data_IF_531916080939
#
_entry.id   IF_531916080939
#
_cell.length_a   1.000
_cell.length_b   1.000
_cell.length_c   1.000
_cell.angle_alpha   90.00
_cell.angle_beta   90.00
_cell.angle_gamma   90.00
#
_symmetry.space_group_name_H-M   'P 1'
#
loop_
_entity.id
_entity.type
_entity.pdbx_description
1 polymer ?
#
# COMPACT_ATOMS: atom_id res chain seq x y z
N UNK A 1 35.84 52.58 29.37
CA UNK A 1 35.20 52.37 30.64
C UNK A 1 34.79 50.43 29.78
N UNK A 2 35.47 49.90 31.09
CA UNK A 2 35.75 48.45 30.64
C UNK A 2 34.44 47.37 31.06
N UNK A 3 34.75 46.22 30.34
CA UNK A 3 33.83 44.93 30.33
C UNK A 3 33.42 44.30 31.60
N UNK A 4 33.07 44.43 32.48
CA UNK A 4 33.06 43.93 34.17
C UNK A 4 31.26 44.25 34.43
N UNK A 5 30.89 44.13 33.92
CA UNK A 5 28.93 44.44 34.55
C UNK A 5 28.12 43.39 34.32
N UNK A 6 28.74 42.04 33.52
CA UNK A 6 27.63 41.27 33.00
C UNK A 6 27.73 39.99 33.71
N UNK A 7 29.07 39.36 34.53
CA UNK A 7 29.73 38.23 34.95
C UNK A 7 28.65 38.23 36.40
N UNK A 8 27.45 38.61 36.80
CA UNK A 8 27.56 39.13 38.13
C UNK A 8 26.03 38.44 38.55
N UNK A 9 25.19 37.47 37.85
CA UNK A 9 23.44 37.45 37.70
C UNK A 9 23.53 36.09 37.37
N UNK A 10 24.52 35.03 37.18
CA UNK A 10 24.86 33.71 36.88
C UNK A 10 24.90 33.08 38.20
N UNK A 11 25.58 33.52 38.96
CA UNK A 11 25.73 32.49 40.28
C UNK A 11 24.99 32.67 41.34
N UNK A 12 23.64 32.73 41.41
CA UNK A 12 23.00 32.79 42.20
C UNK A 12 21.79 31.29 42.75
N UNK A 13 21.76 30.36 41.90
CA UNK A 13 20.63 29.83 41.68
C UNK A 13 21.20 28.10 41.64
N UNK A 14 22.52 28.16 41.97
CA UNK A 14 22.77 26.81 41.85
C UNK A 14 23.51 26.11 43.26
N UNK A 15 23.17 26.70 44.14
CA UNK A 15 23.86 26.72 45.86
C UNK A 15 22.99 26.58 46.88
N UNK A 16 21.61 25.42 46.68
CA UNK A 16 20.56 25.65 47.66
C UNK A 16 20.47 24.05 47.99
N UNK A 17 20.95 22.78 46.84
CA UNK A 17 20.45 21.66 46.74
C UNK A 17 21.85 20.50 47.13
N UNK A 18 22.44 21.13 48.35
CA UNK A 18 23.82 20.13 48.76
C UNK A 18 24.02 19.84 49.96
N UNK A 19 22.73 20.86 50.78
CA UNK A 19 23.93 20.41 52.16
C UNK A 19 22.06 19.62 53.50
N UNK A 20 21.29 19.31 52.77
CA UNK A 20 20.42 18.35 53.55
C UNK A 20 20.43 16.75 53.44
N UNK A 21 21.01 15.93 53.55
CA UNK A 21 21.35 14.99 54.14
C UNK A 21 22.71 14.62 54.87
N UNK A 22 22.49 14.34 56.28
CA UNK A 22 23.02 13.61 57.06
C UNK A 22 22.64 14.16 58.36
N UNK A 23 21.50 13.54 59.06
CA UNK A 23 20.64 13.50 60.98
C UNK A 23 19.59 12.61 60.72
N UNK A 24 20.04 11.54 61.11
CA UNK A 24 18.71 10.50 61.17
C UNK A 24 17.77 10.72 62.19
N UNK A 25 16.79 10.65 62.13
CA UNK A 25 15.27 11.00 62.85
C UNK A 25 13.90 10.19 62.24
N UNK A 26 13.51 9.18 62.42
CA UNK A 26 12.09 9.03 62.55
C UNK A 26 10.93 9.06 61.81
N UNK A 27 10.89 9.09 60.46
CA UNK A 27 9.85 9.12 59.67
C UNK A 27 8.27 8.66 60.64
N UNK A 28 7.81 9.64 61.42
CA UNK A 28 6.03 9.62 61.51
C UNK A 28 5.05 9.09 60.27
N UNK A 29 4.34 8.50 60.22
CA UNK A 29 3.25 8.42 59.61
C UNK A 29 2.39 9.46 59.42
N UNK A 30 1.95 10.16 58.03
CA UNK A 30 0.81 11.22 58.28
C UNK A 30 -0.43 10.40 58.59
N UNK A 31 -0.85 10.90 59.32
CA UNK A 31 -2.18 10.50 59.97
C UNK A 31 -2.87 11.51 59.33
N UNK A 32 -3.09 11.99 58.19
CA UNK A 32 -4.35 13.18 57.52
C UNK A 32 -5.72 12.64 57.26
N UNK A 33 -6.74 12.47 58.51
CA UNK A 33 -7.96 12.05 58.41
C UNK A 33 -8.48 13.02 56.88
N UNK A 34 -8.82 11.93 55.87
CA UNK A 34 -9.38 12.73 54.80
C UNK A 34 -10.93 11.87 55.36
N UNK A 35 -11.59 13.15 55.55
CA UNK A 35 -13.34 12.83 55.49
C UNK A 35 -13.64 12.16 54.14
N UNK A 36 -13.84 11.26 53.86
CA UNK A 36 -14.98 10.92 52.59
C UNK A 36 -16.10 11.33 52.53
N UNK A 37 -16.06 12.31 52.42
CA UNK A 37 -18.07 12.67 52.36
C UNK A 37 -18.81 12.03 50.92
N UNK A 38 -19.41 11.22 51.36
CA UNK A 38 -20.05 10.33 50.28
C UNK A 38 -21.29 11.06 49.30
N UNK A 39 -20.91 10.81 48.27
CA UNK A 39 -21.84 11.33 47.00
C UNK A 39 -20.99 12.24 45.78
N UNK A 40 -19.75 11.99 45.54
CA UNK A 40 -19.48 12.25 44.34
C UNK A 40 -19.46 10.92 43.08
N UNK A 41 -20.53 11.27 42.80
CA UNK A 41 -20.85 10.57 41.25
C UNK A 41 -19.57 10.00 40.66
N UNK A 42 -18.74 9.27 40.25
CA UNK A 42 -18.05 8.89 39.44
C UNK A 42 -18.25 9.51 38.03
N UNK A 43 -17.56 10.34 37.13
CA UNK A 43 -18.65 10.71 36.07
C UNK A 43 -18.31 9.07 35.82
N UNK A 44 -19.22 8.66 35.07
CA UNK A 44 -19.42 7.05 34.18
C UNK A 44 -18.84 8.02 32.89
N UNK A 45 -17.75 7.51 32.52
CA UNK A 45 -16.78 7.45 31.25
C UNK A 45 -18.23 6.93 30.56
N UNK A 46 -18.79 6.94 29.71
CA UNK A 46 -19.63 6.15 28.98
C UNK A 46 -18.79 6.49 28.01
N UNK A 47 -18.24 5.41 27.18
CA UNK A 47 -17.24 5.06 26.08
C UNK A 47 -18.09 5.53 25.08
N UNK A 48 -17.92 6.75 24.43
CA UNK A 48 -18.99 7.19 23.41
C UNK A 48 -18.44 6.07 22.36
N UNK A 49 -19.67 5.51 22.14
CA UNK A 49 -20.00 4.98 20.86
C UNK A 49 -18.95 4.88 19.74
N UNK A 50 -18.15 3.88 19.02
CA UNK A 50 -17.27 4.08 18.08
C UNK A 50 -18.41 4.22 16.97
N UNK A 51 -18.00 5.46 16.29
CA UNK A 51 -18.93 5.93 15.15
C UNK A 51 -19.13 5.09 14.44
N UNK A 52 -20.11 4.77 13.56
CA UNK A 52 -20.19 3.94 12.59
C UNK A 52 -19.98 4.28 11.21
N UNK A 53 -19.76 3.17 10.26
CA UNK A 53 -18.37 4.32 8.96
C UNK A 53 -20.14 4.98 8.27
N UNK A 54 -21.01 5.05 8.30
CA UNK A 54 -21.92 5.57 7.83
C UNK A 54 -21.89 7.20 8.98
N UNK A 55 -21.95 7.27 10.39
CA UNK A 55 -21.77 8.58 10.65
C UNK A 55 -20.42 9.12 10.56
N UNK A 56 -19.08 9.15 10.26
CA UNK A 56 -17.97 8.91 10.59
C UNK A 56 -17.71 9.82 8.73
N UNK A 57 -18.80 9.15 7.94
CA UNK A 57 -19.27 10.03 5.99
C UNK A 57 -19.31 11.30 6.49
N UNK A 58 -20.61 11.62 7.78
CA UNK A 58 -20.53 12.77 7.98
C UNK A 58 -19.73 14.03 8.31
N UNK A 59 -18.65 13.63 8.48
CA UNK A 59 -16.90 14.53 8.79
C UNK A 59 -16.43 14.50 7.89
N UNK A 60 -16.15 15.84 7.18
CA UNK A 60 -15.86 16.49 5.76
C UNK A 60 -14.42 15.91 5.30
N UNK A 61 -13.89 15.77 6.52
CA UNK A 61 -11.97 15.09 6.77
C UNK A 61 -12.22 13.69 6.09
N UNK A 62 -13.17 13.06 6.89
CA UNK A 62 -13.14 11.15 6.54
C UNK A 62 -13.91 11.26 4.71
N UNK A 63 -14.95 12.07 4.61
CA UNK A 63 -15.16 12.10 3.34
C UNK A 63 -13.95 12.27 1.90
N UNK A 64 -13.33 13.51 2.55
CA UNK A 64 -12.19 13.86 1.81
C UNK A 64 -11.11 12.60 1.67
N UNK A 65 -10.91 11.68 2.75
CA UNK A 65 -9.73 10.50 2.84
C UNK A 65 -10.76 9.57 1.89
N UNK A 66 -11.74 8.97 1.72
CA UNK A 66 -12.35 8.63 0.77
C UNK A 66 -12.18 8.99 -0.67
N UNK A 67 -12.89 10.12 -1.37
CA UNK A 67 -12.73 10.35 -2.42
C UNK A 67 -10.94 10.95 -2.80
N UNK A 68 -10.51 10.91 -2.15
CA UNK A 68 -8.49 11.21 -2.37
C UNK A 68 -7.90 9.49 -3.01
N UNK A 69 -8.54 8.85 -2.05
CA UNK A 69 -8.04 7.39 -1.76
C UNK A 69 -8.64 6.77 -3.01
N UNK A 70 -9.45 7.18 -3.43
CA UNK A 70 -10.46 6.93 -4.99
C UNK A 70 -9.44 7.63 -6.35
N UNK A 71 -9.20 9.15 -5.85
CA UNK A 71 -8.44 9.17 -6.92
C UNK A 71 -6.97 8.62 -7.15
N UNK A 72 -6.45 8.28 -6.05
CA UNK A 72 -4.92 7.34 -5.94
C UNK A 72 -5.70 6.06 -6.39
N UNK A 73 -6.05 5.48 -6.42
CA UNK A 73 -6.79 3.87 -6.84
C UNK A 73 -6.47 4.02 -8.47
N UNK A 74 -7.49 5.50 -8.94
CA UNK A 74 -7.27 5.12 -10.53
C UNK A 74 -6.46 5.13 -11.73
N UNK A 75 -5.52 5.69 -11.27
CA UNK A 75 -3.87 5.39 -12.11
C UNK A 75 -3.62 4.47 -11.88
N UNK A 76 -3.41 3.82 -11.09
CA UNK A 76 -2.75 2.95 -10.51
C UNK A 76 -3.13 1.38 -11.71
N UNK A 77 -4.55 0.98 -11.26
CA UNK A 77 -5.17 -0.08 -12.22
C UNK A 77 -4.73 0.26 -13.69
N UNK A 78 -5.07 1.71 -14.26
CA UNK A 78 -4.37 1.67 -15.62
C UNK A 78 -3.21 1.08 -15.79
N UNK A 79 -1.92 1.62 -15.32
CA UNK A 79 -0.48 1.67 -15.22
C UNK A 79 -0.25 -0.09 -15.57
N UNK A 80 -1.20 -1.07 -14.59
CA UNK A 80 -1.06 -2.64 -14.36
C UNK A 80 -1.91 -3.13 -15.36
N UNK A 81 -3.21 -3.84 -14.79
CA UNK A 81 -4.30 -4.28 -15.61
C UNK A 81 -4.95 -4.15 -16.92
N UNK A 82 -4.81 -2.77 -16.77
CA UNK A 82 -5.86 -2.09 -18.07
C UNK A 82 -4.82 -1.86 -18.71
N UNK A 83 -3.69 -1.62 -18.92
CA UNK A 83 -2.71 -1.16 -19.55
C UNK A 83 -2.19 -2.43 -20.70
N UNK A 84 -2.13 -3.75 -19.58
CA UNK A 84 -1.60 -4.79 -20.15
C UNK A 84 -2.86 -5.53 -21.20
N UNK A 85 -4.06 -5.27 -20.85
CA UNK A 85 -5.34 -6.14 -21.86
C UNK A 85 -5.49 -5.11 -22.79
N UNK A 86 -4.82 -3.75 -23.06
CA UNK A 86 -5.16 -3.09 -23.97
C UNK A 86 -3.69 -3.30 -25.29
N UNK A 87 -3.04 -3.54 -24.39
CA UNK A 87 -1.27 -3.85 -25.46
C UNK A 87 -2.16 -5.33 -25.94
N UNK A 88 -2.42 -6.50 -25.17
CA UNK A 88 -2.83 -7.84 -25.37
C UNK A 88 -3.14 -7.57 -26.60
N UNK A 89 -4.80 -6.95 -26.40
CA UNK A 89 -5.77 -7.01 -27.53
C UNK A 89 -5.18 -6.47 -28.26
N UNK A 90 -4.30 -5.38 -28.87
CA UNK A 90 -3.76 -4.48 -29.90
C UNK A 90 -3.07 -5.43 -30.54
N UNK A 91 -2.49 -6.64 -30.12
CA UNK A 91 -1.48 -7.53 -30.56
C UNK A 91 0.13 -7.40 -30.27
N UNK A 92 0.32 -6.87 -29.55
CA UNK A 92 1.73 -6.69 -29.17
C UNK A 92 2.44 -7.69 -28.47
N UNK A 93 3.59 -8.16 -29.02
CA UNK A 93 4.66 -9.12 -28.13
C UNK A 93 4.79 -9.90 -27.28
N UNK A 94 4.26 -10.61 -26.67
CA UNK A 94 4.69 -11.16 -24.78
C UNK A 94 5.75 -9.87 -24.51
N UNK A 95 6.38 -10.30 -25.19
CA UNK A 95 7.94 -9.37 -24.87
C UNK A 95 8.03 -8.11 -24.45
N UNK A 96 7.27 -7.14 -25.34
CA UNK A 96 7.01 -5.62 -25.26
C UNK A 96 6.01 -5.89 -24.16
N UNK A 97 4.79 -6.59 -23.79
CA UNK A 97 4.21 -6.32 -23.02
C UNK A 97 4.73 -6.39 -21.48
N UNK A 98 5.64 -7.09 -21.43
CA UNK A 98 6.72 -7.52 -20.50
C UNK A 98 7.26 -6.52 -19.46
N UNK A 99 7.74 -5.91 -20.98
CA UNK A 99 8.77 -4.07 -20.26
C UNK A 99 8.08 -3.55 -20.16
N UNK A 100 6.87 -3.30 -20.23
CA UNK A 100 5.69 -2.44 -20.27
C UNK A 100 5.54 -2.13 -18.56
N UNK A 101 5.58 -3.41 -18.07
CA UNK A 101 5.55 -3.67 -16.43
C UNK A 101 6.65 -2.77 -15.88
N UNK A 102 7.92 -2.48 -16.07
CA UNK A 102 8.86 -1.60 -15.74
C UNK A 102 8.57 -0.35 -15.65
N UNK A 103 7.43 0.12 -16.52
CA UNK A 103 6.84 1.70 -16.15
C UNK A 103 6.39 2.09 -15.16
N UNK A 104 6.18 0.68 -14.18
CA UNK A 104 5.60 1.02 -12.90
C UNK A 104 6.64 1.18 -11.60
N UNK A 105 8.12 1.07 -12.05
CA UNK A 105 9.29 1.54 -11.42
C UNK A 105 9.17 2.76 -10.00
N UNK A 106 8.32 4.13 -10.62
CA UNK A 106 8.54 5.21 -9.76
C UNK A 106 7.68 4.35 -8.80
N UNK A 107 7.01 4.02 -8.77
CA UNK A 107 6.19 4.13 -7.39
C UNK A 107 7.44 3.07 -6.16
N UNK A 108 8.23 2.55 -6.68
CA UNK A 108 9.62 1.96 -5.90
C UNK A 108 10.17 3.28 -5.27
N UNK A 109 10.15 4.12 -6.12
CA UNK A 109 11.57 4.75 -6.03
C UNK A 109 10.81 6.26 -5.53
N UNK A 110 9.52 6.50 -5.38
CA UNK A 110 9.25 7.46 -5.11
C UNK A 110 9.19 8.47 -3.80
N UNK A 111 10.12 7.73 -3.05
CA UNK A 111 10.54 8.23 -1.93
C UNK A 111 11.50 9.74 -1.92
N UNK A 112 12.18 9.39 -3.29
CA UNK A 112 13.42 10.26 -3.57
C UNK A 112 13.06 11.56 -3.46
N UNK A 113 11.44 12.02 -4.25
CA UNK A 113 11.34 13.19 -4.61
C UNK A 113 9.54 13.70 -3.16
N UNK A 114 9.79 13.08 -2.50
CA UNK A 114 8.61 12.98 -1.51
C UNK A 114 8.65 14.47 -0.67
N UNK A 115 9.90 14.55 -0.34
CA UNK A 115 10.73 15.65 0.38
C UNK A 115 10.74 17.06 -0.77
N UNK A 116 10.55 17.06 -1.70
CA UNK A 116 10.30 18.27 -2.53
C UNK A 116 8.95 18.37 -2.67
N UNK A 117 8.20 17.37 -2.44
CA UNK A 117 6.77 18.05 -2.46
C UNK A 117 6.22 18.07 -0.85
N UNK A 118 7.17 18.20 0.34
CA UNK A 118 7.03 18.41 1.47
C UNK A 118 7.69 20.00 1.91
N UNK A 119 8.87 20.55 0.34
CA UNK A 119 9.50 21.41 0.91
C UNK A 119 8.51 22.55 0.55
N UNK A 120 8.32 22.52 -1.02
CA UNK A 120 7.38 23.40 -1.87
C UNK A 120 6.12 23.29 -1.48
N UNK A 121 5.50 24.83 -1.74
CA UNK A 121 4.15 25.15 -1.14
C UNK A 121 3.24 25.65 -2.69
N UNK A 122 2.47 24.46 -3.32
CA UNK A 122 2.00 25.11 -4.46
C UNK A 122 1.15 27.04 -4.50
N UNK A 123 1.09 27.68 -5.27
CA UNK A 123 0.64 28.80 -5.39
C UNK A 123 -1.43 28.76 -4.97
N UNK A 124 -1.50 27.53 -5.32
CA UNK A 124 -3.29 27.73 -5.12
C UNK A 124 -3.33 26.64 -3.59
N UNK A 125 -4.43 27.34 -3.41
CA UNK A 125 -5.13 26.09 -2.01
C UNK A 125 -4.43 25.04 -0.83
N UNK A 126 -3.23 25.53 -0.57
CA UNK A 126 -2.69 24.75 0.73
C UNK A 126 -1.31 23.87 0.21
N UNK A 127 -0.60 23.70 1.05
CA UNK A 127 0.23 22.63 0.49
C UNK A 127 -0.21 21.25 0.50
N UNK A 128 -1.15 20.79 0.82
CA UNK A 128 -1.35 19.20 0.43
C UNK A 128 -2.38 19.68 -0.55
N UNK A 129 -3.78 20.42 -0.40
CA UNK A 129 -4.99 20.02 -1.32
C UNK A 129 -4.12 20.55 -3.05
N UNK A 130 -3.10 22.05 -2.91
CA UNK A 130 -2.75 22.31 -4.18
C UNK A 130 -1.91 21.17 -4.58
N UNK A 131 -0.92 20.57 -4.16
CA UNK A 131 -0.30 19.86 -4.96
C UNK A 131 -1.31 18.24 -5.24
N UNK A 132 -2.29 18.14 -4.57
CA UNK A 132 -3.12 16.97 -4.96
C UNK A 132 -3.83 17.39 -6.16
N UNK A 133 -4.82 18.38 -6.59
CA UNK A 133 -5.39 19.34 -7.51
C UNK A 133 -4.16 19.52 -8.56
N UNK A 134 -2.70 19.73 -8.45
CA UNK A 134 -2.20 19.67 -9.99
C UNK A 134 -2.07 18.76 -10.28
N UNK A 135 -1.38 16.97 -9.16
CA UNK A 135 -0.95 16.03 -9.89
C UNK A 135 -3.06 15.39 -10.35
N UNK A 136 -3.83 15.88 -10.26
CA UNK A 136 -5.07 15.15 -10.84
C UNK A 136 -5.59 15.80 -11.89
N UNK A 137 -4.84 17.18 -12.04
CA UNK A 137 -5.30 17.81 -13.54
C UNK A 137 -4.35 17.20 -14.59
N UNK A 138 -2.88 17.11 -14.13
CA UNK A 138 -2.00 16.43 -14.99
C UNK A 138 -2.51 14.77 -15.57
N UNK A 139 -2.91 14.24 -14.27
CA UNK A 139 -3.21 12.97 -14.89
C UNK A 139 -4.52 12.58 -15.35
N UNK A 140 -5.48 13.67 -15.27
CA UNK A 140 -7.03 13.78 -16.11
C UNK A 140 -6.28 14.45 -17.32
N UNK A 141 -5.10 15.25 -18.00
CA UNK A 141 -5.15 15.18 -19.41
C UNK A 141 -4.24 13.94 -19.96
N UNK A 142 -3.28 13.26 -18.89
CA UNK A 142 -2.54 12.49 -19.67
C UNK A 142 -3.60 10.64 -19.79
N UNK A 143 -3.85 10.90 -18.99
CA UNK A 143 -5.46 9.43 -18.97
C UNK A 143 -6.10 10.16 -19.89
N UNK A 144 -6.79 11.15 -20.46
CA UNK A 144 -7.44 11.62 -21.80
C UNK A 144 -6.70 11.23 -22.67
N UNK A 145 -5.55 11.83 -22.61
CA UNK A 145 -4.54 11.88 -24.04
C UNK A 145 -4.22 10.21 -24.62
N UNK A 146 -3.97 9.27 -23.37
CA UNK A 146 -3.67 8.08 -23.59
C UNK A 146 -4.14 7.84 -24.72
N UNK A 147 -5.50 7.83 -24.46
CA UNK A 147 -6.58 6.97 -25.68
C UNK A 147 -6.57 7.28 -26.42
N UNK A 148 -5.71 8.05 -26.89
CA UNK A 148 -5.51 9.04 -28.55
C UNK A 148 -4.44 7.98 -29.24
N UNK A 149 -3.48 7.45 -28.47
CA UNK A 149 -2.59 6.68 -28.77
C UNK A 149 -3.01 5.38 -29.36
N UNK A 150 -1.79 4.90 -30.85
CA UNK A 150 -2.32 3.40 -30.70
C UNK A 150 -1.14 2.60 -30.69
N UNK A 151 -1.36 1.45 -29.58
CA UNK A 151 -0.46 0.85 -29.48
C UNK A 151 0.57 -0.35 -30.14
N UNK A 152 0.27 -0.34 -31.62
CA UNK A 152 0.85 -0.65 -32.55
C UNK A 152 1.68 0.14 -33.42
N UNK A 153 1.34 1.83 -33.26
CA UNK A 153 2.31 2.78 -34.46
C UNK A 153 2.65 3.43 -33.02
N UNK A 154 2.14 4.10 -31.87
CA UNK A 154 3.04 4.94 -31.28
C UNK A 154 3.93 4.10 -30.06
N UNK A 155 4.01 3.19 -30.18
CA UNK A 155 4.78 2.76 -28.97
C UNK A 155 5.88 3.51 -28.23
N UNK A 156 6.35 4.11 -28.63
CA UNK A 156 7.51 4.98 -27.65
C UNK A 156 6.74 5.91 -27.10
N UNK A 157 5.80 6.51 -28.05
CA UNK A 157 5.39 7.70 -26.82
C UNK A 157 4.23 7.26 -26.11
N UNK A 158 3.46 5.99 -26.28
CA UNK A 158 2.67 5.57 -25.34
C UNK A 158 3.47 5.19 -24.14
N UNK A 159 4.90 4.37 -24.55
CA UNK A 159 5.72 3.74 -22.80
C UNK A 159 5.78 5.58 -22.52
N UNK A 160 6.24 6.38 -22.88
CA UNK A 160 6.71 7.96 -22.31
C UNK A 160 5.65 8.04 -21.94
N UNK A 161 4.10 8.54 -22.14
CA UNK A 161 3.28 8.63 -21.53
C UNK A 161 2.87 7.94 -20.53
N UNK A 162 2.59 6.53 -20.64
CA UNK A 162 2.66 5.80 -19.39
C UNK A 162 3.34 5.77 -18.20
N UNK A 163 5.09 6.26 -18.06
CA UNK A 163 6.03 6.39 -17.33
C UNK A 163 5.78 7.33 -16.62
N UNK A 164 4.90 8.60 -17.42
CA UNK A 164 4.48 9.92 -16.84
C UNK A 164 3.14 9.65 -15.93
N UNK A 165 2.43 8.97 -16.56
CA UNK A 165 0.82 8.72 -16.24
C UNK A 165 1.62 8.20 -14.08
N UNK A 166 2.53 6.97 -14.25
CA UNK A 166 2.57 6.39 -12.99
C UNK A 166 3.70 7.37 -12.03
N UNK A 167 4.46 7.91 -12.86
CA UNK A 167 5.16 8.96 -11.95
C UNK A 167 4.35 10.45 -11.60
N UNK A 168 3.34 10.79 -12.10
CA UNK A 168 2.09 11.48 -11.37
C UNK A 168 1.41 10.89 -10.53
N UNK A 169 1.18 9.53 -10.77
CA UNK A 169 0.40 9.00 -9.56
C UNK A 169 1.26 8.50 -8.66
N UNK A 170 1.97 8.24 -8.54
CA UNK A 170 3.01 7.92 -7.26
C UNK A 170 3.31 9.55 -6.41
N UNK A 171 3.43 10.73 -7.35
CA UNK A 171 3.83 12.08 -6.64
C UNK A 171 2.16 12.24 -6.00
N UNK A 172 1.27 11.95 -6.79
CA UNK A 172 -0.59 12.09 -6.19
C UNK A 172 -0.40 11.39 -4.77
N UNK A 173 -0.39 10.07 -4.85
CA UNK A 173 0.05 9.27 -3.87
C UNK A 173 0.82 9.42 -2.29
N UNK A 174 1.98 10.29 -2.42
CA UNK A 174 2.95 10.59 -1.80
C UNK A 174 1.75 11.84 -0.62
N UNK A 175 1.01 12.76 -1.41
CA UNK A 175 0.31 14.17 -1.18
C UNK A 175 -0.66 13.46 -0.30
N UNK A 176 -1.56 12.61 -0.87
CA UNK A 176 -2.59 11.93 -0.49
C UNK A 176 -2.37 10.97 0.68
N UNK A 177 -1.25 10.13 0.71
CA UNK A 177 -0.98 9.19 2.15
C UNK A 177 -0.41 10.90 3.09
N UNK A 178 0.11 11.62 2.70
CA UNK A 178 0.43 12.05 4.07
C UNK A 178 -0.92 13.65 4.86
N UNK A 179 -1.53 13.71 3.34
CA UNK A 179 -2.74 14.29 3.95
C UNK A 179 -3.64 13.80 5.07
N UNK A 180 -3.86 12.45 4.49
CA UNK A 180 -4.33 11.63 5.31
C UNK A 180 -3.76 11.35 7.16
N UNK A 181 -2.46 11.31 6.91
CA UNK A 181 -1.98 11.54 8.42
C UNK A 181 -2.47 12.88 9.14
N UNK A 182 -2.06 14.23 8.35
CA UNK A 182 -2.15 15.29 8.84
C UNK A 182 -3.55 15.83 9.05
N UNK A 183 -4.61 15.23 8.05
CA UNK A 183 -5.90 15.09 8.49
C UNK A 183 -6.90 14.52 9.58
N UNK A 184 -6.65 13.60 9.73
CA UNK A 184 -6.98 12.15 10.68
C UNK A 184 -6.02 12.39 12.27
N UNK A 185 -7.11 12.99 13.14
CA UNK A 185 -6.32 12.27 14.48
C UNK A 185 -6.24 10.93 15.01
N UNK A 186 -5.32 10.54 15.95
CA UNK A 186 -4.69 9.34 16.14
C UNK A 186 -6.43 7.94 16.30
N UNK A 187 -6.96 8.55 16.86
CA UNK A 187 -8.18 7.73 17.29
C UNK A 187 -9.32 7.49 16.44
N UNK A 188 -9.17 8.50 15.24
CA UNK A 188 -9.92 7.71 14.23
C UNK A 188 -9.34 7.22 13.07
N UNK A 189 -7.63 6.56 13.04
CA UNK A 189 -6.91 6.53 12.06
C UNK A 189 -7.67 5.14 11.37
N UNK A 190 -7.90 4.17 12.38
CA UNK A 190 -8.47 2.68 11.75
C UNK A 190 -9.65 2.66 11.08
N UNK A 191 -10.62 3.92 11.29
CA UNK A 191 -11.65 4.44 10.43
C UNK A 191 -11.51 4.69 9.16
N UNK A 192 -9.95 5.43 9.25
CA UNK A 192 -9.98 6.52 7.82
C UNK A 192 -8.60 5.12 7.13
N UNK A 193 -8.58 4.45 7.45
CA UNK A 193 -7.63 3.49 6.45
C UNK A 193 -9.08 2.50 6.14
N UNK A 194 -9.82 2.39 6.76
CA UNK A 194 -10.90 1.35 6.20
C UNK A 194 -11.55 1.88 4.98
N UNK A 195 -11.78 3.03 5.40
CA UNK A 195 -12.39 4.39 4.00
C UNK A 195 -11.35 4.81 3.28
N UNK A 196 -9.92 4.55 3.23
CA UNK A 196 -9.57 4.86 2.30
C UNK A 196 -9.44 3.52 1.45
N UNK A 197 -9.47 2.43 2.06
CA UNK A 197 -9.32 1.30 1.60
C UNK A 197 -10.45 0.72 0.47
N UNK A 198 -11.49 1.22 1.00
CA UNK A 198 -12.64 1.03 0.19
C UNK A 198 -12.96 2.44 -0.61
N UNK A 199 -12.55 3.98 -0.94
CA UNK A 199 -12.02 4.55 -2.07
C UNK A 199 -11.10 4.20 -2.86
N UNK A 200 -10.00 3.28 -2.64
CA UNK A 200 -9.10 2.18 -3.74
C UNK A 200 -9.68 1.71 -4.34
N UNK A 201 -10.47 0.80 -3.45
CA UNK A 201 -10.72 -0.59 -4.15
C UNK A 201 -11.86 -0.28 -5.28
N UNK A 202 -12.84 1.10 -4.98
CA UNK A 202 -13.88 0.78 -5.50
C UNK A 202 -13.01 1.67 -6.96
N UNK A 203 -12.16 2.19 -6.88
CA UNK A 203 -11.54 2.82 -7.97
C UNK A 203 -10.82 1.91 -8.88
N UNK A 204 -10.41 0.59 -8.21
CA UNK A 204 -9.45 -0.10 -8.65
C UNK A 204 -10.24 -0.70 -9.55
N UNK A 205 -11.74 -1.32 -8.61
CA UNK A 205 -13.09 -1.55 -9.98
C UNK A 205 -13.04 -0.66 -11.24
N UNK A 206 -13.18 0.38 -10.84
CA UNK A 206 -14.09 0.90 -12.05
C UNK A 206 -12.64 1.30 -13.44
N UNK A 207 -11.41 1.49 -12.97
CA UNK A 207 -10.31 1.80 -13.76
C UNK A 207 -9.80 0.06 -14.29
N UNK A 208 -10.30 -1.30 -13.57
CA UNK A 208 -10.03 -1.94 -14.10
C UNK A 208 -10.98 -2.97 -14.91
N UNK A 209 -11.97 -3.26 -14.20
CA UNK A 209 -13.34 -4.29 -14.68
C UNK A 209 -14.30 -3.29 -15.52
N UNK A 210 -14.63 -1.89 -15.49
CA UNK A 210 -15.93 -1.21 -16.18
C UNK A 210 -14.92 -0.29 -17.67
N UNK A 211 -13.76 -0.21 -16.88
CA UNK A 211 -13.26 0.60 -18.17
C UNK A 211 -12.71 -0.43 -19.90
N UNK A 212 -12.55 -1.91 -18.78
CA UNK A 212 -12.07 -2.84 -20.30
C UNK A 212 -13.34 -3.17 -20.63
N UNK A 213 -14.66 -3.43 -19.51
CA UNK A 213 -15.68 -3.47 -20.21
C UNK A 213 -16.72 -2.82 -21.23
N UNK A 214 -16.52 -1.10 -20.78
CA UNK A 214 -16.04 0.17 -22.04
C UNK A 214 -15.89 -0.32 -23.28
N UNK A 215 -13.96 -0.63 -22.75
CA UNK A 215 -13.14 -1.19 -23.93
C UNK A 215 -13.61 -1.82 -25.29
N UNK A 216 -14.04 -3.17 -24.50
CA UNK A 216 -14.85 -4.15 -24.94
C UNK A 216 -16.05 -3.81 -26.11
N UNK A 217 -17.08 -2.50 -25.63
CA UNK A 217 -18.02 -2.17 -26.28
C UNK A 217 -17.59 -1.19 -27.06
N UNK A 218 -17.31 -0.07 -26.51
CA UNK A 218 -17.13 1.28 -27.17
C UNK A 218 -15.69 1.63 -27.48
N UNK A 219 -14.90 0.72 -27.41
CA UNK A 219 -13.21 1.09 -27.55
C UNK A 219 -12.88 1.58 -26.87
N UNK A 220 -11.06 1.66 -26.53
CA UNK A 220 -10.41 1.95 -25.77
C UNK A 220 -10.31 3.67 -25.19
N UNK A 221 -10.93 4.51 -26.86
CA UNK A 221 -10.73 5.79 -26.38
C UNK A 221 -11.82 6.20 -25.58
N UNK A 222 -12.75 5.95 -25.94
CA UNK A 222 -13.83 6.30 -24.90
C UNK A 222 -13.63 5.57 -23.54
N UNK A 223 -13.02 4.54 -23.71
CA UNK A 223 -13.10 3.63 -22.02
C UNK A 223 -12.01 4.59 -21.21
N UNK A 224 -10.77 5.12 -21.93
CA UNK A 224 -10.23 6.32 -20.99
C UNK A 224 -10.30 7.69 -20.55
N UNK A 225 -11.03 7.87 -21.76
CA UNK A 225 -12.13 9.25 -21.56
C UNK A 225 -12.87 9.18 -20.05
N UNK A 226 -13.66 8.17 -19.88
CA UNK A 226 -14.99 7.53 -18.98
C UNK A 226 -13.88 7.75 -17.61
N UNK A 227 -12.50 7.32 -17.56
CA UNK A 227 -11.80 6.88 -16.10
C UNK A 227 -11.08 8.65 -16.36
N UNK A 228 -10.93 9.76 -17.35
CA UNK A 228 -10.37 10.75 -16.92
C UNK A 228 -11.50 11.78 -16.83
N UNK A 229 -12.92 11.76 -17.14
CA UNK A 229 -13.74 12.31 -16.34
C UNK A 229 -13.83 12.12 -14.67
N UNK A 230 -13.65 10.80 -14.33
CA UNK A 230 -13.89 10.29 -13.36
C UNK A 230 -12.64 11.17 -12.29
N UNK A 231 -11.38 10.83 -12.97
CA UNK A 231 -10.36 11.78 -12.12
C UNK A 231 -10.77 13.05 -12.47
N UNK A 232 -11.34 14.18 -13.19
CA UNK A 232 -11.66 15.57 -13.44
C UNK A 232 -12.22 15.61 -12.08
N UNK A 233 -13.76 14.76 -12.29
CA UNK A 233 -14.82 14.59 -11.09
C UNK A 233 -13.72 14.38 -9.36
N UNK A 234 -12.83 13.99 -9.19
CA UNK A 234 -12.22 13.96 -7.76
C UNK A 234 -11.95 15.35 -7.40
N UNK A 235 -11.33 15.82 -8.21
CA UNK A 235 -11.03 17.78 -8.02
C UNK A 235 -11.78 18.38 -7.72
N UNK A 236 -13.20 17.94 -7.79
CA UNK A 236 -14.07 18.83 -6.88
C UNK A 236 -14.05 18.40 -5.74
N UNK A 237 -13.73 17.28 -5.69
CA UNK A 237 -13.69 16.95 -3.88
C UNK A 237 -12.45 17.14 -3.43
N UNK A 238 -11.38 17.66 -3.90
CA UNK A 238 -10.33 18.01 -3.57
C UNK A 238 -10.37 19.99 -3.14
N UNK A 239 -11.11 20.32 -3.95
CA UNK A 239 -11.37 21.71 -3.96
C UNK A 239 -12.23 21.98 -2.53
N UNK A 240 -13.24 20.68 -2.44
CA UNK A 240 -14.24 20.97 -0.73
C UNK A 240 -13.07 20.35 0.28
N UNK A 241 -12.33 19.98 0.28
CA UNK A 241 -11.61 19.28 1.23
C UNK A 241 -11.17 19.96 2.53
N UNK A 242 -11.21 19.98 3.78
CA UNK A 242 -10.29 20.88 4.47
C UNK A 242 -8.82 20.54 4.39
N UNK A 243 -8.06 21.92 4.27
CA UNK A 243 -6.40 21.79 4.52
C UNK A 243 -6.37 21.48 5.77
N UNK A 244 -5.24 20.49 6.25
CA UNK A 244 -4.47 20.19 7.33
C UNK A 244 -4.19 21.08 7.87
N UNK A 245 -3.91 21.73 9.10
CA UNK A 245 -2.79 22.60 9.97
C UNK A 245 -1.49 21.93 9.24
N UNK A 246 -1.08 22.77 8.94
CA UNK A 246 0.75 22.86 8.89
C UNK A 246 1.20 21.84 10.30
N UNK A 247 1.97 20.81 10.07
CA UNK A 247 2.62 20.12 10.77
C UNK A 247 3.55 20.99 11.04
N UNK A 248 4.14 21.34 12.72
CA UNK A 248 5.25 21.77 12.91
C UNK A 248 6.42 21.11 12.65
N UNK A 249 7.30 22.02 11.62
CA UNK A 249 8.22 21.62 11.02
C UNK A 249 8.65 20.60 10.46
N UNK A 250 8.71 20.69 9.45
CA UNK A 250 9.44 19.44 8.20
C UNK A 250 10.88 18.94 8.81
N UNK A 251 11.11 17.38 8.51
CA UNK A 251 12.35 17.31 9.12
C UNK A 251 13.66 18.10 8.66
N UNK A 252 14.37 18.47 9.16
CA UNK A 252 15.55 19.02 8.95
C UNK A 252 16.27 18.62 7.49
N UNK A 253 16.31 17.42 7.45
CA UNK A 253 17.25 16.57 6.53
C UNK A 253 16.83 15.34 6.15
N UNK A 254 16.69 15.30 5.23
CA UNK A 254 16.67 13.33 4.23
C UNK A 254 17.33 12.57 5.27
N UNK A 255 18.67 12.53 5.30
CA UNK A 255 19.47 11.56 5.76
C UNK A 255 19.00 11.05 7.22
N UNK A 256 18.67 12.51 7.97
CA UNK A 256 18.04 11.98 9.58
C UNK A 256 16.67 10.96 9.22
N UNK A 257 15.93 11.66 8.58
CA UNK A 257 14.56 10.85 7.87
C UNK A 257 14.42 9.37 7.61
N UNK A 258 15.53 9.36 6.85
CA UNK A 258 15.14 7.86 6.30
C UNK A 258 16.63 6.86 6.74
N UNK A 259 17.58 7.86 6.81
CA UNK A 259 19.21 6.68 6.93
C UNK A 259 18.94 6.08 8.52
N UNK A 260 18.28 6.88 9.63
CA UNK A 260 18.66 6.89 10.87
C UNK A 260 17.75 5.23 11.14
N UNK A 261 16.39 5.76 10.60
CA UNK A 261 15.07 4.04 10.73
C UNK A 261 15.82 3.07 9.18
N UNK A 262 16.20 3.59 8.36
CA UNK A 262 16.61 1.83 7.62
C UNK A 262 18.23 1.59 8.48
N UNK A 263 19.01 2.26 9.06
CA UNK A 263 20.25 1.61 10.14
C UNK A 263 19.85 1.22 11.09
N UNK A 264 18.58 1.69 12.00
CA UNK A 264 18.07 0.61 12.74
C UNK A 264 17.41 -0.43 12.53
N UNK A 265 17.27 -0.43 11.38
CA UNK A 265 16.29 -1.55 10.79
C UNK A 265 17.27 -3.00 10.93
N UNK A 266 18.63 -2.41 9.93
CA UNK A 266 19.24 -2.84 9.68
C UNK A 266 20.30 -3.65 10.66
N UNK A 267 20.42 -3.04 11.54
CA UNK A 267 21.40 -3.44 12.58
C UNK A 267 20.62 -4.71 13.83
N UNK A 268 18.59 -5.13 13.16
CA UNK A 268 18.13 -6.08 14.16
C UNK A 268 19.34 -7.10 13.38
N UNK A 269 18.86 -8.15 14.80
CA UNK A 269 19.58 -9.91 14.64
C UNK A 269 18.14 -10.16 13.56
N UNK A 270 19.08 -10.78 12.34
CA UNK A 270 18.67 -11.81 11.73
C UNK A 270 17.47 -10.60 10.36
N UNK A 271 17.61 -9.73 10.51
CA UNK A 271 17.06 -8.19 9.63
C UNK A 271 17.26 -8.97 8.26
N UNK A 272 18.10 -9.35 7.10
CA UNK A 272 18.70 -9.75 6.24
C UNK A 272 18.10 -10.96 5.50
N UNK A 273 18.06 -11.41 6.70
CA UNK A 273 16.92 -12.92 6.36
C UNK A 273 15.63 -12.45 5.90
N UNK A 274 14.83 -11.82 6.88
CA UNK A 274 13.67 -10.84 6.69
C UNK A 274 13.48 -10.26 5.38
N UNK A 275 14.22 -9.26 5.33
CA UNK A 275 14.21 -8.53 3.78
C UNK A 275 14.70 -9.75 2.69
N UNK A 276 15.68 -10.77 2.62
CA UNK A 276 15.28 -11.48 1.47
C UNK A 276 13.67 -12.44 1.80
N UNK A 277 13.27 -12.60 2.84
CA UNK A 277 11.83 -13.49 2.73
C UNK A 277 10.85 -12.47 2.36
N UNK A 278 11.01 -11.01 2.45
CA UNK A 278 10.15 -10.00 1.96
C UNK A 278 9.98 -10.26 0.76
N UNK A 279 10.78 -10.46 0.17
CA UNK A 279 11.74 -9.90 -1.68
C UNK A 279 11.05 -11.57 -2.09
N UNK A 280 11.65 -12.61 -1.64
CA UNK A 280 11.03 -14.18 -1.70
C UNK A 280 9.88 -14.85 -1.73
N UNK A 281 9.03 -14.41 -0.71
CA UNK A 281 7.80 -14.71 -0.56
C UNK A 281 6.58 -14.28 -1.28
N UNK A 282 6.89 -13.00 -1.85
CA UNK A 282 6.23 -12.53 -3.13
C UNK A 282 6.67 -13.31 -4.22
N UNK A 283 7.70 -13.11 -4.81
CA UNK A 283 8.31 -13.44 -6.20
C UNK A 283 7.39 -14.39 -6.97
N UNK A 284 6.92 -15.67 -6.32
CA UNK A 284 5.93 -16.64 -7.45
C UNK A 284 4.65 -16.20 -7.61
N UNK A 285 4.14 -15.21 -6.62
CA UNK A 285 2.95 -14.93 -7.10
C UNK A 285 2.75 -13.82 -7.96
N UNK A 286 3.45 -12.60 -8.01
CA UNK A 286 3.88 -11.68 -8.72
C UNK A 286 4.44 -11.94 -9.84
N UNK A 287 5.16 -13.10 -10.01
CA UNK A 287 5.49 -13.47 -11.63
C UNK A 287 4.28 -14.49 -12.23
N UNK A 288 3.73 -15.08 -11.31
CA UNK A 288 2.02 -15.92 -11.95
C UNK A 288 0.76 -14.49 -11.91
N UNK A 289 1.14 -13.72 -12.05
CA UNK A 289 -0.09 -12.49 -11.95
C UNK A 289 0.75 -11.23 -13.03
N UNK A 290 2.03 -10.95 -13.20
CA UNK A 290 2.62 -10.26 -14.11
C UNK A 290 1.86 -10.04 -15.14
N UNK A 291 1.42 -11.09 -16.08
CA UNK A 291 0.74 -11.31 -17.42
C UNK A 291 -0.24 -11.89 -17.58
N UNK A 292 -1.44 -11.35 -16.91
CA UNK A 292 -2.53 -12.19 -16.21
C UNK A 292 -3.36 -11.54 -17.50
N UNK A 293 -3.51 -10.59 -17.26
CA UNK A 293 -4.24 -9.93 -18.77
C UNK A 293 -3.83 -10.50 -19.97
N UNK A 294 -2.34 -10.57 -20.60
CA UNK A 294 -1.81 -11.26 -21.46
C UNK A 294 -2.39 -12.69 -21.38
N UNK A 295 -2.51 -13.26 -20.83
CA UNK A 295 -2.47 -14.68 -20.68
C UNK A 295 -4.04 -15.39 -21.06
N UNK A 296 -5.14 -14.51 -20.05
CA UNK A 296 -6.42 -14.76 -20.17
C UNK A 296 -6.73 -14.33 -22.39
N UNK A 297 -6.53 -13.30 -22.16
CA UNK A 297 -6.51 -13.05 -24.02
C UNK A 297 -5.99 -13.59 -25.18
N UNK A 298 -5.02 -13.52 -24.78
CA UNK A 298 -3.74 -14.44 -25.92
C UNK A 298 -3.55 -16.13 -25.73
N UNK A 299 -3.56 -16.11 -24.22
CA UNK A 299 -3.09 -17.68 -23.97
C UNK A 299 -4.27 -18.49 -24.09
N UNK A 300 -5.56 -18.25 -23.84
CA UNK A 300 -6.88 -19.02 -23.08
C UNK A 300 -7.46 -18.48 -24.68
N UNK A 301 -7.71 -17.33 -24.70
CA UNK A 301 -8.56 -16.92 -26.08
C UNK A 301 -9.74 -16.12 -25.41
N UNK A 302 -9.73 -15.34 -23.98
CA UNK A 302 -11.14 -15.18 -23.75
C UNK A 302 -11.10 -13.88 -24.43
N UNK A 303 -12.37 -13.37 -24.10
CA UNK A 303 -13.20 -11.83 -24.71
C UNK A 303 -12.61 -10.57 -23.53
N UNK A 304 -12.54 -9.87 -23.92
CA UNK A 304 -12.21 -8.53 -22.75
C UNK A 304 -13.21 -8.28 -21.86
N UNK A 305 -14.78 -8.99 -22.34
CA UNK A 305 -15.91 -8.50 -21.47
C UNK A 305 -15.70 -9.81 -20.69
N UNK A 306 -15.19 -11.33 -20.87
CA UNK A 306 -14.90 -12.14 -20.10
C UNK A 306 -14.07 -11.85 -18.93
N UNK A 307 -12.86 -11.17 -19.71
CA UNK A 307 -11.85 -10.89 -18.55
C UNK A 307 -12.48 -9.55 -17.45
N UNK A 308 -12.74 -8.79 -17.54
CA UNK A 308 -13.21 -7.83 -16.86
C UNK A 308 -14.30 -8.55 -16.15
N UNK A 309 -15.28 -9.42 -16.39
CA UNK A 309 -16.31 -9.81 -15.22
C UNK A 309 -16.12 -10.72 -14.68
N UNK A 310 -15.87 -12.03 -15.36
CA UNK A 310 -15.02 -13.17 -14.64
C UNK A 310 -13.42 -12.86 -14.36
N UNK A 311 -13.14 -12.49 -14.69
CA UNK A 311 -11.45 -11.97 -14.16
C UNK A 311 -11.60 -10.93 -13.33
N UNK A 312 -11.44 -9.52 -13.66
CA UNK A 312 -11.20 -8.57 -12.48
C UNK A 312 -12.69 -8.29 -11.58
N UNK A 313 -13.56 -8.47 -11.31
CA UNK A 313 -14.74 -8.39 -10.74
C UNK A 313 -14.59 -9.78 -9.58
N UNK A 314 -14.03 -10.72 -10.14
CA UNK A 314 -14.13 -11.95 -9.38
C UNK A 314 -12.97 -11.94 -8.72
N UNK A 315 -11.50 -11.12 -9.19
CA UNK A 315 -9.92 -11.53 -8.20
C UNK A 315 -11.06 -9.96 -7.04
N UNK A 316 -11.06 -9.24 -7.40
CA UNK A 316 -11.99 -8.13 -6.36
C UNK A 316 -12.42 -8.14 -5.40
N UNK A 317 -13.77 -9.10 -5.53
CA UNK A 317 -14.34 -9.72 -4.52
C UNK A 317 -13.90 -11.45 -3.75
N UNK A 318 -13.42 -11.51 -4.32
CA UNK A 318 -12.66 -12.86 -3.70
C UNK A 318 -11.23 -12.34 -3.02
N UNK A 319 -10.44 -11.46 -3.71
CA UNK A 319 -9.71 -10.96 -2.95
C UNK A 319 -10.06 -10.36 -1.14
N UNK A 320 -10.77 -9.40 -1.43
CA UNK A 320 -11.41 -8.96 -0.21
C UNK A 320 -11.95 -9.79 0.43
N UNK A 321 -13.10 -11.04 0.44
CA UNK A 321 -13.09 -12.28 1.43
C UNK A 321 -11.91 -12.48 1.72
N UNK A 322 -11.01 -13.19 0.93
CA UNK A 322 -9.60 -13.62 1.14
C UNK A 322 -8.93 -12.91 2.48
N UNK A 323 -8.56 -11.73 2.63
CA UNK A 323 -7.93 -10.58 3.31
C UNK A 323 -8.70 -10.62 4.66
N UNK A 324 -10.16 -11.04 4.34
CA UNK A 324 -11.38 -10.48 6.17
C UNK A 324 -10.66 -11.57 6.72
N UNK A 325 -11.43 -13.47 5.86
CA UNK A 325 -11.05 -14.65 6.69
C UNK A 325 -9.37 -14.74 7.09
N UNK A 326 -8.48 -14.27 6.31
CA UNK A 326 -7.25 -14.58 6.54
C UNK A 326 -6.29 -13.51 7.51
N UNK A 327 -7.26 -12.72 7.59
CA UNK A 327 -7.22 -11.80 9.34
C UNK A 327 -7.51 -12.62 10.94
N UNK A 328 -8.79 -13.42 10.16
CA UNK A 328 -9.59 -14.09 11.24
C UNK A 328 -8.72 -15.15 11.48
N UNK A 329 -7.91 -16.17 10.72
CA UNK A 329 -6.85 -16.63 10.58
C UNK A 329 -6.05 -16.61 11.44
N UNK A 330 -5.40 -15.39 10.77
CA UNK A 330 -3.97 -14.61 11.33
C UNK A 330 -3.96 -14.80 12.91
N UNK A 331 -5.44 -14.28 13.53
CA UNK A 331 -4.94 -14.24 14.83
C UNK A 331 -5.04 -15.21 15.69
N UNK A 332 -5.66 -16.47 14.74
CA UNK A 332 -5.71 -18.02 15.69
C UNK A 332 -4.30 -18.81 15.62
N UNK A 333 -3.63 -18.35 14.37
CA UNK A 333 -2.58 -19.06 14.04
C UNK A 333 -1.40 -18.70 14.30
N UNK A 334 -1.42 -17.32 13.92
CA UNK A 334 0.08 -16.41 14.44
C UNK A 334 0.77 -16.42 12.84
N UNK A 335 1.82 -15.46 13.20
CA UNK A 335 2.36 -15.24 11.84
C UNK A 335 2.73 -16.73 11.13
N UNK A 336 3.88 -17.20 11.51
CA UNK A 336 4.48 -18.50 10.84
C UNK A 336 3.90 -19.49 10.50
N UNK A 337 2.79 -20.02 10.94
CA UNK A 337 2.05 -20.67 10.34
C UNK A 337 0.68 -19.87 9.17
N UNK A 338 0.75 -19.23 9.68
CA UNK A 338 -0.44 -18.12 8.56
C UNK A 338 0.57 -18.01 7.13
N UNK A 339 1.61 -17.76 7.32
CA UNK A 339 2.35 -17.36 6.22
C UNK A 339 2.84 -18.88 5.58
N UNK A 340 3.01 -19.84 6.19
CA UNK A 340 3.42 -21.26 5.70
C UNK A 340 2.37 -21.63 5.01
N UNK A 341 1.22 -21.90 5.40
CA UNK A 341 -0.38 -22.69 4.91
C UNK A 341 -0.65 -21.59 3.66
N UNK A 342 -0.54 -20.10 3.39
CA UNK A 342 -0.92 -19.52 2.80
C UNK A 342 -0.35 -19.26 1.40
N UNK A 343 1.01 -19.20 1.77
CA UNK A 343 1.89 -19.42 1.11
C UNK A 343 2.20 -20.76 0.06
N UNK A 344 1.94 -21.76 0.85
CA UNK A 344 1.76 -22.97 0.13
C UNK A 344 0.28 -22.83 -0.86
N UNK A 345 -0.45 -22.31 -0.35
CA UNK A 345 -1.72 -22.70 -0.65
C UNK A 345 -1.55 -21.28 -2.24
N UNK A 346 -1.35 -19.94 -2.25
CA UNK A 346 -1.10 -19.39 -3.48
C UNK A 346 0.30 -20.25 -4.02
N UNK A 347 0.92 -20.73 -3.95
CA UNK A 347 1.90 -22.16 -4.59
C UNK A 347 0.91 -22.91 -5.96
N UNK A 348 0.26 -23.19 -5.00
CA UNK A 348 -0.83 -24.60 -5.36
C UNK A 348 -1.52 -23.79 -6.09
N UNK A 349 -2.09 -23.13 -6.50
CA UNK A 349 -3.17 -22.25 -6.82
C UNK A 349 -2.88 -21.61 -8.44
N UNK A 350 -1.45 -21.43 -8.54
CA UNK A 350 -1.24 -20.92 -9.69
C UNK A 350 -0.53 -22.55 -11.05
N UNK A 351 -0.90 -23.64 -10.26
CA UNK A 351 -1.36 -24.94 -10.83
C UNK A 351 -2.64 -25.00 -11.48
N UNK A 352 -3.86 -24.21 -11.23
CA UNK A 352 -5.25 -23.83 -11.48
C UNK A 352 -4.97 -22.89 -13.24
N UNK A 353 -3.86 -21.91 -13.24
CA UNK A 353 -3.69 -21.65 -14.31
C UNK A 353 -3.31 -22.09 -15.69
N UNK A 354 -2.18 -23.52 -14.82
CA UNK A 354 -1.83 -23.97 -15.59
C UNK A 354 -2.48 -25.25 -16.22
N UNK A 355 -3.63 -25.60 -15.72
CA UNK A 355 -5.09 -25.92 -15.85
C UNK A 355 -5.45 -25.67 -16.71
N UNK A 356 -6.01 -24.15 -16.68
CA UNK A 356 -6.64 -23.26 -17.32
C UNK A 356 -5.99 -23.23 -18.67
N UNK A 357 -4.64 -23.15 -18.74
CA UNK A 357 -3.58 -22.71 -20.05
C UNK A 357 -3.49 -24.82 -20.96
N UNK A 358 -3.69 -25.54 -20.03
CA UNK A 358 -4.29 -26.90 -20.52
C UNK A 358 -5.34 -27.25 -21.45
N UNK A 359 -6.73 -26.41 -20.77
CA UNK A 359 -7.76 -26.76 -20.96
C UNK A 359 -8.33 -26.42 -21.65
N UNK A 360 -8.07 -25.42 -22.36
CA UNK A 360 -8.25 -24.30 -23.33
C UNK A 360 -9.56 -22.89 -22.46
N UNK A 361 -10.30 -22.45 -23.17
CA UNK A 361 -11.48 -21.52 -22.59
C UNK A 361 -12.47 -21.94 -22.44
N UNK A 362 -12.14 -21.88 -21.15
CA UNK A 362 -13.39 -22.90 -20.13
C UNK A 362 -14.01 -21.62 -18.82
N UNK A 363 -14.71 -20.86 -18.69
CA UNK A 363 -15.29 -19.65 -17.98
C UNK A 363 -15.05 -20.13 -16.63
N UNK A 364 -15.77 -21.22 -16.48
CA UNK A 364 -15.96 -21.97 -15.10
C UNK A 364 -14.58 -21.92 -14.04
N UNK A 365 -13.80 -22.68 -14.76
CA UNK A 365 -12.34 -22.97 -14.66
C UNK A 365 -11.41 -21.30 -14.37
N UNK A 366 -11.43 -20.36 -15.53
CA UNK A 366 -11.60 -18.90 -15.40
C UNK A 366 -11.67 -18.42 -13.55
N UNK A 367 -13.11 -18.79 -13.51
CA UNK A 367 -13.79 -18.26 -12.22
C UNK A 367 -12.86 -18.56 -11.09
N UNK A 368 -12.78 -20.31 -10.85
CA UNK A 368 -12.58 -21.05 -10.09
C UNK A 368 -10.86 -20.49 -10.05
N UNK A 369 -10.19 -20.51 -10.63
CA UNK A 369 -8.56 -20.45 -10.69
C UNK A 369 -8.08 -18.96 -10.20
N UNK A 370 -9.12 -17.84 -10.48
CA UNK A 370 -9.15 -16.74 -10.22
C UNK A 370 -9.04 -16.34 -8.82
N UNK A 371 -10.84 -17.01 -8.46
CA UNK A 371 -11.08 -16.73 -6.89
C UNK A 371 -10.39 -17.86 -5.82
N UNK A 372 -10.10 -18.83 -6.34
CA UNK A 372 -8.76 -19.55 -5.36
C UNK A 372 -7.94 -18.62 -5.44
N UNK A 373 -6.95 -18.23 -6.40
CA UNK A 373 -5.64 -18.22 -6.48
C UNK A 373 -6.08 -16.41 -5.69
N UNK A 374 -6.75 -15.73 -5.76
CA UNK A 374 -6.95 -14.25 -5.14
C UNK A 374 -7.23 -14.29 -3.57
N UNK A 375 -7.93 -15.20 -3.53
CA UNK A 375 -8.76 -15.56 -2.37
C UNK A 375 -7.86 -15.83 -1.15
N UNK A 376 -6.74 -16.95 -1.58
CA UNK A 376 -5.66 -17.50 -1.13
C UNK A 376 -4.40 -16.32 -0.97
N UNK A 377 -4.11 -15.52 -1.96
CA UNK A 377 -3.21 -14.29 -1.83
C UNK A 377 -4.25 -13.29 -1.15
N UNK A 378 -5.13 -12.89 -1.10
CA UNK A 378 -5.93 -12.16 -0.04
C UNK A 378 -5.51 -12.22 1.27
N UNK A 379 -6.09 -13.77 1.51
CA UNK A 379 -5.56 -14.30 3.25
C UNK A 379 -4.08 -14.58 3.49
N UNK A 380 -3.01 -14.72 2.22
CA UNK A 380 -1.71 -14.33 2.45
C UNK A 380 -0.86 -12.57 2.71
N UNK A 381 -1.95 -11.42 2.10
CA UNK A 381 -1.93 -10.47 2.13
C UNK A 381 -2.12 -9.94 3.80
N UNK A 382 -3.08 -9.94 3.76
CA UNK A 382 -3.29 -9.60 5.72
C UNK A 382 -2.23 -10.19 6.26
N UNK A 383 -1.77 -12.03 6.62
CA UNK A 383 -0.58 -11.99 7.44
C UNK A 383 0.62 -11.42 7.01
N UNK A 384 0.98 -11.13 5.95
CA UNK A 384 2.10 -10.75 5.62
C UNK A 384 2.52 -9.10 5.77
N UNK A 385 1.30 -8.48 5.58
CA UNK A 385 1.31 -7.30 6.14
C UNK A 385 1.22 -6.99 7.64
N UNK A 386 1.02 -7.86 8.48
CA UNK A 386 1.04 -8.39 10.11
C UNK A 386 2.52 -8.49 10.29
N UNK A 387 2.85 -9.39 9.33
CA UNK A 387 4.79 -9.40 9.40
C UNK A 387 5.21 -7.97 9.24
N UNK A 388 4.59 -7.57 8.27
CA UNK A 388 5.74 -6.23 8.13
C UNK A 388 6.23 -5.45 9.36
N UNK A 389 4.96 -5.17 10.02
CA UNK A 389 4.29 -4.48 11.09
C UNK A 389 5.30 -4.85 11.73
N UNK A 390 5.20 -6.19 12.39
CA UNK A 390 6.08 -7.07 13.49
C UNK A 390 7.92 -6.60 13.60
N UNK A 391 8.25 -6.16 12.14
CA UNK A 391 9.41 -5.97 12.47
C UNK A 391 9.95 -4.47 12.78
N UNK A 392 8.87 -3.52 12.36
CA UNK A 392 8.67 -2.22 12.82
C UNK A 392 8.94 -1.89 14.53
N UNK A 393 10.28 -0.92 14.62
CA UNK A 393 9.94 -0.47 15.90
C UNK A 393 9.23 1.03 16.04
N UNK A 394 8.77 0.81 17.67
CA UNK A 394 7.81 2.04 17.77
C UNK A 394 8.41 2.89 17.05
N UNK A 395 9.89 3.55 17.70
CA UNK A 395 10.19 5.21 17.27
C UNK A 395 10.04 5.29 16.06
N UNK A 396 10.28 4.20 14.99
CA UNK A 396 10.02 4.60 13.51
C UNK A 396 9.07 3.59 13.01
N UNK A 397 8.16 3.45 13.61
CA UNK A 397 7.33 2.28 12.81
C UNK A 397 6.78 2.47 11.21
N UNK A 398 6.09 4.15 11.33
CA UNK A 398 5.86 4.66 9.32
C UNK A 398 7.17 5.03 8.90
N UNK A 399 8.18 5.41 8.93
CA UNK A 399 9.06 5.00 7.50
C UNK A 399 9.72 3.56 7.60
N UNK A 400 9.96 2.94 8.64
CA UNK A 400 10.39 1.61 8.89
C UNK A 400 8.95 0.43 7.84
N UNK A 401 8.02 1.21 7.79
CA UNK A 401 7.04 0.21 7.18
C UNK A 401 6.66 0.67 5.81
N UNK A 402 7.07 1.74 5.66
CA UNK A 402 7.37 2.59 4.26
C UNK A 402 8.54 1.64 3.58
N UNK A 403 9.66 1.53 4.13
CA UNK A 403 10.65 0.72 3.71
C UNK A 403 10.11 -0.62 3.00
N UNK A 404 9.69 -1.28 4.00
CA UNK A 404 9.82 -2.61 3.85
C UNK A 404 8.49 -2.82 2.81
N UNK A 405 7.55 -2.46 3.09
CA UNK A 405 6.13 -2.59 2.11
C UNK A 405 6.73 -1.81 0.44
N UNK A 406 7.50 -0.72 0.17
CA UNK A 406 8.09 -0.93 -1.21
C UNK A 406 9.36 -1.91 -1.42
N UNK A 407 10.19 -2.65 -0.62
CA UNK A 407 10.63 -3.90 -1.02
C UNK A 407 9.41 -4.80 -1.61
N UNK A 408 8.52 -5.06 -0.74
CA UNK A 408 7.57 -5.90 -1.14
C UNK A 408 7.00 -5.65 -2.52
N UNK A 409 6.38 -4.78 -2.70
CA UNK A 409 6.32 -4.48 -4.17
C UNK A 409 6.89 -4.75 -5.42
N UNK A 410 8.16 -4.74 -4.79
CA UNK A 410 9.80 -4.61 -5.81
C UNK A 410 9.59 -5.81 -6.96
N UNK A 411 9.34 -6.91 -6.53
CA UNK A 411 9.09 -8.33 -7.69
C UNK A 411 7.84 -7.52 -8.31
N UNK A 412 6.62 -7.43 -7.80
CA UNK A 412 5.53 -7.31 -8.97
C UNK A 412 6.19 -6.63 -10.40
N UNK A 413 6.80 -5.43 -9.95
CA UNK A 413 7.45 -4.61 -11.19
C UNK A 413 8.60 -5.14 -11.97
N UNK A 414 9.14 -5.89 -11.70
CA UNK A 414 10.03 -6.48 -12.44
C UNK A 414 9.56 -8.41 -13.05
N UNK A 415 9.11 -8.74 -12.59
CA UNK A 415 8.45 -9.87 -13.08
C UNK A 415 7.70 -10.42 -13.95
N UNK A 416 7.16 -9.14 -14.53
CA UNK A 416 7.03 -9.06 -16.11
C UNK A 416 7.71 -8.92 -17.35
N UNK A 417 8.71 -8.29 -17.21
CA UNK A 417 9.76 -8.33 -17.98
C UNK A 417 10.17 -9.56 -18.41
N UNK A 418 10.61 -10.74 -16.71
CA UNK A 418 11.39 -11.87 -16.73
C UNK A 418 9.90 -12.93 -17.66
N UNK A 419 8.92 -12.83 -17.09
CA UNK A 419 7.90 -13.62 -18.03
C UNK A 419 7.38 -13.07 -19.68
N UNK A 420 8.03 -12.05 -19.89
CA UNK A 420 7.92 -11.53 -21.23
C UNK A 420 8.75 -11.96 -21.95
N UNK A 421 10.45 -12.18 -21.31
CA UNK A 421 11.15 -13.26 -22.08
C UNK A 421 10.91 -14.61 -22.11
N UNK A 422 10.32 -15.13 -20.97
CA UNK A 422 10.19 -16.39 -20.64
C UNK A 422 8.95 -17.14 -21.04
N UNK A 423 7.71 -16.61 -20.93
CA UNK A 423 6.69 -17.29 -21.44
C UNK A 423 6.76 -17.32 -23.16
N UNK A 424 7.36 -16.73 -24.57
CA UNK A 424 7.29 -17.07 -25.43
C UNK A 424 8.48 -19.09 -25.78
N UNK A 425 9.78 -18.58 -24.89
CA UNK A 425 10.26 -19.88 -24.58
C UNK A 425 10.10 -21.46 -24.35
N UNK A 426 9.10 -20.99 -23.19
CA UNK A 426 9.00 -22.30 -22.49
C UNK A 426 7.23 -22.46 -22.32
N UNK A 427 6.29 -21.79 -22.56
CA UNK A 427 4.99 -21.66 -23.02
C UNK A 427 3.94 -21.20 -21.90
N UNK A 428 2.74 -21.28 -22.06
CA UNK A 428 1.98 -20.87 -20.55
C UNK A 428 1.52 -21.60 -20.25
N UNK A 429 1.74 -23.44 -20.06
CA UNK A 429 1.32 -24.40 -19.21
C UNK A 429 2.77 -24.19 -18.04
N UNK A 430 4.01 -24.67 -19.14
CA UNK A 430 5.02 -24.68 -18.15
C UNK A 430 5.44 -23.04 -17.44
N UNK A 431 5.29 -22.41 -18.02
CA UNK A 431 5.51 -20.86 -16.96
C UNK A 431 4.60 -21.10 -15.63
N UNK A 432 3.54 -21.30 -15.95
CA UNK A 432 2.95 -21.54 -14.37
C UNK A 432 3.36 -22.73 -13.44
N UNK A 433 4.35 -24.01 -13.95
CA UNK A 433 4.72 -24.83 -13.00
C UNK A 433 6.52 -23.70 -12.59
N UNK A 434 6.71 -23.12 -13.39
CA UNK A 434 8.20 -22.21 -12.97
C UNK A 434 7.75 -21.06 -11.85
N UNK A 435 6.36 -20.65 -11.98
CA UNK A 435 5.60 -19.89 -10.84
C UNK A 435 5.72 -20.44 -9.58
N UNK A 436 5.38 -21.43 -9.64
CA UNK A 436 4.89 -22.98 -8.66
C UNK A 436 5.76 -22.85 -8.09
N UNK A 437 7.16 -23.32 -8.42
CA UNK A 437 8.61 -23.44 -8.51
C UNK A 437 9.25 -22.32 -7.51
N UNK A 438 8.87 -21.09 -8.20
CA UNK A 438 9.87 -20.17 -7.77
C UNK A 438 8.85 -19.03 -6.33
N UNK A 439 7.96 -19.94 -5.85
CA UNK A 439 7.59 -19.82 -4.38
C UNK A 439 8.42 -20.17 -3.45
N UNK A 440 9.10 -22.04 -3.87
CA UNK A 440 9.89 -22.70 -3.00
C UNK A 440 10.60 -22.60 -1.94
N UNK A 441 11.91 -21.17 -2.71
CA UNK A 441 12.75 -20.63 -2.25
C UNK A 441 11.82 -19.40 -1.03
N UNK A 442 10.86 -19.04 -0.90
CA UNK A 442 10.38 -18.38 0.18
C UNK A 442 9.74 -18.93 1.22
N UNK A 443 9.75 -20.21 0.62
CA UNK A 443 8.41 -20.89 1.61
C UNK A 443 10.25 -21.92 2.64
N UNK A 444 10.82 -22.10 1.99
CA UNK A 444 12.18 -22.95 2.65
C UNK A 444 12.72 -21.52 3.29
N UNK A 445 12.92 -20.41 2.97
CA UNK A 445 13.62 -19.68 3.79
C UNK A 445 12.34 -19.44 4.91
N UNK A 446 11.18 -19.45 4.60
CA UNK A 446 10.30 -19.31 6.37
C UNK A 446 10.74 -20.16 6.79
N UNK A 447 10.40 -21.30 6.48
CA UNK A 447 10.99 -22.50 7.32
C UNK A 447 12.31 -22.22 8.17
N UNK A 448 13.64 -22.09 7.44
CA UNK A 448 14.39 -22.00 8.38
C UNK A 448 14.66 -20.57 9.39
N UNK A 449 13.65 -19.61 9.30
CA UNK A 449 13.71 -18.34 9.64
C UNK A 449 12.57 -18.53 11.06
N UNK A 450 11.71 -19.83 11.60
CA UNK A 450 10.81 -20.26 12.23
C UNK A 450 11.00 -19.62 13.27
N UNK A 451 12.21 -19.85 13.94
CA UNK A 451 12.89 -19.16 15.42
C UNK A 451 12.64 -17.92 15.13
N UNK A 452 13.09 -17.28 14.95
CA UNK A 452 13.10 -15.41 15.19
C UNK A 452 11.98 -15.06 14.94
N UNK A 453 11.20 -15.81 14.17
CA UNK A 453 9.69 -15.33 13.52
C UNK A 453 9.08 -15.53 14.99
N UNK A 454 8.93 -16.53 15.66
CA UNK A 454 8.56 -17.00 17.02
C UNK A 454 8.60 -15.91 18.28
N UNK A 455 9.77 -15.48 18.32
CA UNK A 455 10.71 -14.32 18.99
C UNK A 455 10.21 -13.43 19.23
N UNK A 456 9.95 -13.18 17.39
CA UNK A 456 9.05 -11.56 17.40
C UNK A 456 7.79 -11.33 17.34
N UNK A 457 7.30 -13.00 17.53
CA UNK A 457 5.62 -13.13 17.76
C UNK A 457 5.26 -12.48 19.54
N UNK A 458 6.59 -13.39 20.24
CA UNK A 458 6.48 -13.64 21.58
C UNK A 458 6.47 -12.01 21.87
N UNK A 459 7.59 -11.37 21.33
CA UNK A 459 7.84 -10.23 21.80
C UNK A 459 6.90 -8.84 21.63
N UNK A 460 5.76 -9.21 20.47
CA UNK A 460 4.48 -8.08 20.16
C UNK A 460 3.57 -8.86 21.47
N UNK A 461 3.40 -9.53 21.69
CA UNK A 461 2.17 -10.38 22.43
C UNK A 461 2.79 -9.83 24.07
N UNK A 462 4.30 -9.68 24.73
CA UNK A 462 4.44 -8.71 25.46
C UNK A 462 4.29 -7.65 25.52
N UNK A 463 3.81 -6.71 24.33
CA UNK A 463 3.75 -5.50 24.72
C UNK A 463 2.49 -5.01 24.27
N UNK A 464 1.71 -5.72 24.59
CA UNK A 464 -0.03 -6.14 24.28
C UNK A 464 -0.75 -6.47 26.03
#
# INVERSE_FOLDING_TARGET
>A
MGPDTIARHAHRHADVDSRERLEGGRVRPWAGNLRIDGDAESPHLTAAAKPTLLQALGDKRMTAVLFLSFASGLPFNLSGFTLQAWLASAGLSIKAIGIFSLAALPYNIKFLWAPFLDRYLPPILGRRRGWILIFQACLTICIGVMGFFSPTKDLPALAAIAVLLVFLSASQDIVIDAYRVDAIPPSERALAAAAAAFGYRTAAMLAGAVLVYIAASLGWQLAFLFVACLMAATMVATTFAPEPDAPGHPPRTLVHAVWHPLRALLKQKGMWGFLALILLYKFGDALALSLYSTFMLRGVGFSLHELSIAGKVNMTISTMIGVAFGGWVYLRWGTFRSLLVFGIGQALTNLLYMWLALAGKKVWLLVLATALDTGVGGMGQAAFVAFLVSLCSADFSATQYALLSALAVLPRNITGAIAGELVPVIGWANFFVVTCLSAVPGLILLIILRGPLNELSEREAAKT
#
